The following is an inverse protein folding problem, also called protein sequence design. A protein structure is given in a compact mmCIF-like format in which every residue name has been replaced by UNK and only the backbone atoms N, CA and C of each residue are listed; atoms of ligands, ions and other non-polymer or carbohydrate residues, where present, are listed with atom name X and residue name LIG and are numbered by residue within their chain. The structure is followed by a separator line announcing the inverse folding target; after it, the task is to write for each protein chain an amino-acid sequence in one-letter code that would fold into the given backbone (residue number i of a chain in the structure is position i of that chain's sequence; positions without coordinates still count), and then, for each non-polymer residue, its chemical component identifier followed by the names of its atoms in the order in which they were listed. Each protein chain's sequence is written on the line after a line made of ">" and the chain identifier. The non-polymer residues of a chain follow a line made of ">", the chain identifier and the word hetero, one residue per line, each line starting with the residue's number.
data_IF_068661226259
#
_entry.id   IF_068661226259
#
_cell.length_a   1.000
_cell.length_b   1.000
_cell.length_c   1.000
_cell.angle_alpha   90.00
_cell.angle_beta   90.00
_cell.angle_gamma   90.00
#
_symmetry.space_group_name_H-M   'P 1'
#
loop_
_entity.id
_entity.type
_entity.pdbx_description
1 polymer ?
#
# COMPACT_ATOMS: atom_id res chain seq x y z
N UNK A 1 15.74 20.87 4.88
CA UNK A 1 14.77 21.23 6.38
C UNK A 1 13.92 20.53 6.54
N UNK A 2 13.77 20.53 7.77
CA UNK A 2 12.50 19.68 8.26
C UNK A 2 11.19 20.52 8.03
N UNK A 3 11.15 21.61 8.11
CA UNK A 3 10.13 22.46 7.86
C UNK A 3 9.38 21.73 6.76
N UNK A 4 10.13 22.02 5.63
CA UNK A 4 10.15 21.87 3.51
C UNK A 4 10.04 20.49 3.99
N UNK A 5 10.70 19.60 4.53
CA UNK A 5 10.54 18.25 4.28
C UNK A 5 8.92 17.94 4.74
N UNK A 6 8.46 18.10 5.70
CA UNK A 6 6.93 17.82 6.49
C UNK A 6 6.16 18.93 5.53
N UNK A 7 6.05 20.04 4.79
CA UNK A 7 5.27 20.35 3.78
C UNK A 7 5.46 20.32 2.42
N UNK A 8 6.39 19.25 2.07
CA UNK A 8 6.42 18.32 0.66
C UNK A 8 5.73 16.98 1.25
N UNK A 9 5.88 16.24 2.52
CA UNK A 9 5.48 15.48 2.77
C UNK A 9 3.70 15.33 3.13
N UNK A 10 3.52 16.59 3.53
CA UNK A 10 1.96 17.32 3.71
C UNK A 10 0.95 17.11 2.39
N UNK A 11 1.96 17.92 1.35
CA UNK A 11 1.30 17.69 0.11
C UNK A 11 1.03 16.74 -0.53
N UNK A 12 2.24 15.74 -0.42
CA UNK A 12 1.86 14.55 -0.98
C UNK A 12 0.72 13.19 -0.43
N UNK A 13 0.52 13.29 0.81
CA UNK A 13 -0.37 12.84 1.41
C UNK A 13 -1.80 13.30 1.02
N UNK A 14 -1.88 14.96 1.19
CA UNK A 14 -3.13 15.55 0.75
C UNK A 14 -3.78 15.15 -0.52
N UNK A 15 -2.70 15.18 -1.64
CA UNK A 15 -2.93 15.07 -3.04
C UNK A 15 -3.25 13.47 -3.28
N UNK A 16 -2.71 12.50 -2.58
CA UNK A 16 -3.17 11.12 -2.58
C UNK A 16 -3.78 10.38 -1.39
N UNK A 17 -4.94 10.95 -0.66
CA UNK A 17 -5.18 10.79 0.39
C UNK A 17 -6.02 9.37 0.23
N UNK A 18 -6.85 9.12 -1.00
CA UNK A 18 -7.61 7.96 -1.42
C UNK A 18 -6.47 6.34 -0.97
N UNK A 19 -5.36 6.77 -1.11
CA UNK A 19 -4.08 5.47 -1.18
C UNK A 19 -3.00 5.35 0.04
N UNK A 20 -2.89 6.66 0.48
CA UNK A 20 -1.97 6.31 1.85
C UNK A 20 -2.60 5.95 2.89
N UNK A 21 -1.95 5.01 3.43
CA UNK A 21 -2.09 4.31 4.55
C UNK A 21 -1.95 4.97 5.96
N UNK A 22 -2.92 4.31 7.32
CA UNK A 22 -2.64 5.17 8.53
C UNK A 22 -0.89 5.43 9.05
N UNK A 23 -0.29 4.42 8.29
CA UNK A 23 1.47 4.78 9.14
C UNK A 23 1.83 6.09 8.58
N UNK A 24 1.62 6.20 7.40
CA UNK A 24 2.50 7.37 6.70
C UNK A 24 1.87 8.88 7.35
N UNK A 25 0.86 8.99 7.57
CA UNK A 25 -0.23 10.04 8.07
C UNK A 25 0.33 10.18 9.60
N UNK A 26 -0.02 8.90 10.48
CA UNK A 26 0.67 9.27 11.99
C UNK A 26 2.18 9.88 11.64
N UNK A 27 3.14 9.28 11.17
CA UNK A 27 4.77 9.98 11.04
C UNK A 27 4.30 11.16 10.65
N UNK A 28 3.76 12.03 9.84
CA UNK A 28 3.68 13.02 9.36
C UNK A 28 3.08 14.08 10.12
N UNK A 29 2.10 13.28 11.39
CA UNK A 29 1.40 14.11 12.21
C UNK A 29 2.64 14.63 13.57
N UNK A 30 3.28 13.29 13.33
CA UNK A 30 4.49 13.06 14.89
C UNK A 30 5.61 14.34 14.07
N UNK A 31 5.88 14.24 12.91
CA UNK A 31 6.95 15.31 12.80
C UNK A 31 6.25 16.72 12.91
N UNK A 32 5.11 16.93 12.46
CA UNK A 32 4.24 18.41 12.69
C UNK A 32 4.08 18.58 13.98
N UNK A 33 4.04 17.52 14.99
CA UNK A 33 4.16 18.18 16.66
C UNK A 33 5.35 18.37 16.69
N UNK A 34 6.55 17.91 16.23
CA UNK A 34 7.71 17.97 16.52
C UNK A 34 8.49 19.29 16.63
N UNK A 35 7.80 19.79 14.85
CA UNK A 35 8.13 21.01 14.99
C UNK A 35 7.02 22.14 15.27
N UNK A 36 6.62 21.98 15.97
CA UNK A 36 5.57 22.66 17.11
C UNK A 36 6.55 22.91 18.37
N UNK A 37 7.39 22.32 18.90
CA UNK A 37 8.52 22.52 20.06
C UNK A 37 9.68 23.05 19.63
N UNK A 38 10.16 23.81 20.55
CA UNK A 38 11.28 24.48 20.79
C UNK A 38 12.15 24.52 20.57
N UNK A 39 12.65 22.74 20.78
CA UNK A 39 13.94 22.37 21.04
C UNK A 39 14.40 21.94 19.48
N UNK A 40 15.71 22.73 18.68
CA UNK A 40 16.46 22.45 18.23
C UNK A 40 16.78 20.81 17.41
N UNK A 41 17.04 19.87 18.47
CA UNK A 41 16.94 18.81 18.50
C UNK A 41 15.76 17.66 18.05
N UNK A 42 14.65 18.53 18.11
CA UNK A 42 13.11 17.86 17.79
C UNK A 42 13.17 18.20 15.72
N UNK A 43 13.44 19.13 15.71
CA UNK A 43 13.84 19.96 14.01
C UNK A 43 14.14 18.33 13.26
N UNK A 44 15.34 18.20 13.97
CA UNK A 44 15.90 16.84 13.33
C UNK A 44 15.47 15.62 13.03
N UNK A 45 14.33 15.06 14.30
CA UNK A 45 13.72 14.10 14.03
C UNK A 45 12.83 14.69 13.30
N UNK A 46 11.92 15.32 13.21
CA UNK A 46 11.15 15.61 12.05
C UNK A 46 11.62 15.71 11.21
N UNK A 47 12.80 16.26 10.42
CA UNK A 47 12.83 15.92 9.18
C UNK A 47 12.71 14.71 8.97
N UNK A 48 13.99 13.28 9.93
CA UNK A 48 13.41 11.96 9.63
C UNK A 48 12.24 11.84 9.10
N UNK A 49 11.33 11.70 10.18
CA UNK A 49 10.06 11.48 10.14
C UNK A 49 9.34 11.81 8.86
N UNK A 50 9.59 13.07 8.39
CA UNK A 50 8.97 13.66 7.29
C UNK A 50 9.24 12.45 6.16
N UNK A 51 10.32 12.31 6.11
CA UNK A 51 10.61 11.86 4.74
C UNK A 51 10.16 10.50 5.15
N UNK A 52 10.56 9.27 6.31
CA UNK A 52 10.07 8.21 5.95
C UNK A 52 8.83 8.55 5.52
N UNK A 53 7.85 9.03 6.31
CA UNK A 53 6.29 9.49 6.04
C UNK A 53 5.68 9.49 4.38
N UNK A 54 7.13 10.79 3.79
CA UNK A 54 6.99 10.40 2.08
C UNK A 54 6.72 9.45 1.63
N UNK A 55 7.80 8.39 2.34
CA UNK A 55 8.81 6.98 1.42
C UNK A 55 7.24 6.43 1.65
N UNK A 56 6.79 5.90 2.75
CA UNK A 56 5.65 5.29 2.88
C UNK A 56 4.21 5.41 1.85
N UNK A 57 4.38 7.17 2.09
CA UNK A 57 3.15 7.05 1.29
C UNK A 57 3.63 7.36 -0.21
N UNK A 58 4.63 7.12 -1.17
CA UNK A 58 4.62 6.89 -2.00
C UNK A 58 4.96 5.12 -2.42
N UNK A 59 5.14 4.55 -1.73
CA UNK A 59 4.71 2.86 -1.52
C UNK A 59 3.74 3.16 -1.63
N UNK A 60 2.82 3.41 -0.90
CA UNK A 60 1.02 3.22 -0.62
C UNK A 60 0.87 3.42 -1.85
N UNK A 61 0.93 4.13 -2.44
CA UNK A 61 0.58 5.20 -4.00
C UNK A 61 0.80 3.85 -4.67
N UNK A 62 1.98 3.51 -5.16
CA UNK A 62 2.71 2.74 -6.05
C UNK A 62 1.66 1.34 -5.84
N UNK A 63 2.25 0.61 -4.13
CA UNK A 63 0.84 -0.37 -4.26
C UNK A 63 -0.53 -0.34 -4.74
N UNK A 64 -1.07 0.83 -4.83
CA UNK A 64 -2.55 1.08 -4.91
C UNK A 64 -2.96 0.45 -6.45
N UNK A 65 -1.94 0.79 -7.29
CA UNK A 65 -2.09 1.34 -8.70
C UNK A 65 -1.23 -0.13 -9.47
N UNK A 66 -0.85 -0.98 -8.41
CA UNK A 66 -0.46 -1.92 -9.00
C UNK A 66 -0.93 -3.13 -8.38
N UNK A 67 -2.32 -3.77 -9.28
CA UNK A 67 -3.46 -4.87 -9.03
C UNK A 67 -2.12 -6.41 -8.88
N UNK A 68 -0.98 -6.59 -9.20
CA UNK A 68 -0.06 -7.55 -8.48
C UNK A 68 0.34 -7.51 -7.38
N UNK A 69 0.90 -6.20 -6.57
CA UNK A 69 1.35 -6.40 -5.39
C UNK A 69 0.80 -6.66 -4.26
N UNK A 70 -0.81 -6.59 -4.45
CA UNK A 70 -1.73 -8.15 -3.33
C UNK A 70 -1.09 -8.90 -3.23
N UNK A 71 -1.07 -10.04 -4.55
CA UNK A 71 -0.43 -11.34 -4.49
C UNK A 71 1.03 -11.44 -4.20
N UNK A 72 2.02 -10.54 -4.30
CA UNK A 72 3.07 -10.47 -3.61
C UNK A 72 2.90 -10.15 -1.95
N UNK A 73 2.43 -9.62 -1.60
CA UNK A 73 1.95 -9.29 -0.36
C UNK A 73 0.90 -10.51 0.91
N UNK A 74 0.32 -11.10 -0.19
CA UNK A 74 -0.23 -12.56 -0.05
C UNK A 74 0.47 -13.65 -0.07
N UNK A 75 1.92 -13.67 -0.37
CA UNK A 75 3.17 -14.26 -0.53
C UNK A 75 3.63 -14.34 0.38
N UNK A 76 3.95 -12.81 0.76
CA UNK A 76 4.55 -12.77 1.45
C UNK A 76 3.82 -12.76 3.47
N UNK A 77 2.95 -13.29 3.46
CA UNK A 77 2.49 -13.75 4.37
C UNK A 77 2.68 -15.55 4.54
N UNK A 78 3.23 -15.71 3.84
CA UNK A 78 3.81 -17.48 3.96
C UNK A 78 5.40 -17.30 4.84
N UNK A 79 5.43 -16.69 5.39
CA UNK A 79 7.00 -16.97 5.91
C UNK A 79 6.34 -17.24 7.48
N UNK A 80 5.27 -16.66 7.94
CA UNK A 80 5.43 -16.45 9.21
C UNK A 80 4.72 -18.45 9.88
N UNK A 81 5.16 -19.69 9.65
CA UNK A 81 4.64 -20.75 9.99
C UNK A 81 5.63 -21.76 9.83
N UNK A 82 6.83 -21.68 10.58
CA UNK A 82 7.44 -22.82 11.33
C UNK A 82 7.22 -23.18 12.31
N UNK A 83 6.28 -24.23 12.11
CA UNK A 83 6.38 -24.91 13.24
C UNK A 83 5.49 -26.55 12.89
N UNK A 84 5.93 -27.28 12.23
CA UNK A 84 5.03 -28.61 12.45
C UNK A 84 3.88 -28.80 11.27
N UNK A 85 4.48 -29.36 10.46
CA UNK A 85 3.53 -30.44 9.41
C UNK A 85 2.89 -30.21 8.25
N UNK A 86 2.91 -31.18 7.00
CA UNK A 86 2.66 -31.16 5.92
C UNK A 86 2.59 -30.09 4.77
N UNK A 87 3.16 -30.37 3.79
CA UNK A 87 3.47 -29.69 2.33
C UNK A 87 2.08 -30.44 1.98
N UNK A 88 1.16 -29.15 1.08
CA UNK A 88 -0.04 -30.48 0.35
C UNK A 88 0.58 -29.45 -1.01
N UNK A 89 0.43 -30.80 -2.15
CA UNK A 89 0.64 -30.18 -3.40
C UNK A 89 -0.48 -29.18 -3.86
N UNK A 90 0.02 -28.25 -4.29
CA UNK A 90 -0.65 -27.07 -4.89
C UNK A 90 -1.30 -28.05 -6.14
N UNK A 91 -2.83 -28.23 -5.89
CA UNK A 91 -3.22 -28.70 -6.75
C UNK A 91 -3.76 -27.01 -7.44
N UNK A 92 -3.04 -26.59 -8.93
CA UNK A 92 -3.59 -25.40 -9.93
C UNK A 92 -4.99 -25.59 -9.99
N UNK A 93 -5.88 -25.00 -9.77
CA UNK A 93 -7.08 -25.07 -10.50
C UNK A 93 -6.52 -24.43 -11.99
N UNK A 94 -7.07 -25.35 -12.85
CA UNK A 94 -7.26 -24.77 -14.03
C UNK A 94 -8.32 -23.45 -14.46
N UNK A 95 -8.37 -22.53 -13.95
CA UNK A 95 -8.74 -21.79 -13.45
C UNK A 95 -9.70 -20.65 -15.23
N UNK A 96 -10.71 -20.68 -15.71
CA UNK A 96 -11.09 -19.78 -16.45
C UNK A 96 -10.39 -18.18 -16.41
N UNK A 97 -9.92 -17.41 -16.92
CA UNK A 97 -9.79 -15.67 -15.88
C UNK A 97 -11.37 -15.58 -16.06
N UNK A 98 -10.73 -14.83 -14.67
CA UNK A 98 -11.95 -13.88 -13.93
C UNK A 98 -12.43 -13.08 -15.60
N UNK A 99 -13.99 -13.39 -15.85
CA UNK A 99 -14.60 -12.25 -16.73
C UNK A 99 -15.06 -11.11 -15.61
N UNK A 100 -14.23 -9.97 -16.04
CA UNK A 100 -15.22 -8.54 -15.69
C UNK A 100 -16.45 -8.61 -16.08
N UNK A 101 -17.72 -8.38 -15.34
CA UNK A 101 -19.27 -8.29 -15.49
C UNK A 101 -19.81 -9.07 -14.74
N UNK A 102 -20.79 -8.22 -14.40
CA UNK A 102 -22.40 -8.99 -13.53
C UNK A 102 -22.80 -9.72 -14.29
N UNK A 103 -23.62 -10.04 -14.24
CA UNK A 103 -24.88 -11.26 -14.91
C UNK A 103 -25.16 -11.29 -15.81
N UNK A 104 -25.12 -9.77 -16.59
CA UNK A 104 -25.64 -9.40 -17.54
C UNK A 104 -24.65 -9.59 -18.06
N UNK A 105 -23.46 -9.95 -18.52
CA UNK A 105 -22.31 -10.11 -19.49
C UNK A 105 -21.98 -11.46 -19.74
N UNK A 106 -23.09 -12.52 -19.09
CA UNK A 106 -22.78 -13.84 -19.08
C UNK A 106 -23.59 -14.65 -20.78
N UNK A 107 -24.75 -13.83 -20.95
CA UNK A 107 -25.17 -14.22 -22.18
C UNK A 107 -24.39 -13.59 -23.48
N UNK A 108 -23.86 -13.13 -23.54
CA UNK A 108 -22.65 -12.15 -24.90
C UNK A 108 -21.68 -13.64 -25.29
N UNK A 109 -21.11 -14.93 -24.78
CA UNK A 109 -20.55 -15.69 -24.78
C UNK A 109 -21.50 -16.96 -25.42
N UNK A 110 -22.53 -17.30 -25.56
CA UNK A 110 -23.45 -18.34 -26.10
C UNK A 110 -23.58 -17.80 -27.75
N UNK A 111 -22.47 -17.85 -28.34
CA UNK A 111 -23.28 -17.99 -29.38
C UNK A 111 -22.80 -18.77 -30.38
N UNK A 112 -23.53 -20.00 -30.67
CA UNK A 112 -22.86 -21.10 -31.20
C UNK A 112 -22.76 -21.09 -32.80
N UNK A 113 -21.13 -21.26 -32.99
CA UNK A 113 -20.93 -21.38 -34.68
C UNK A 113 -21.48 -22.73 -35.35
N UNK A 114 -22.52 -22.72 -35.91
CA UNK A 114 -22.72 -24.31 -37.20
C UNK A 114 -21.45 -24.30 -38.15
#
# INVERSE_FOLDING_TARGET
>A
TARSATAAAAGYVTTHRGAVGAAARTLLAEAERLLAAPAPADHLHADVLAREARELAEHDVRARGNPYADLDARASGTAGAVLGGILLPVALPTGVPPAFGGPATRERRAVPTA
#
